data_IF_053940201730
#
_entry.id   IF_053940201730
#
_cell.length_a   1.000
_cell.length_b   1.000
_cell.length_c   1.000
_cell.angle_alpha   90.00
_cell.angle_beta   90.00
_cell.angle_gamma   90.00
#
_symmetry.space_group_name_H-M   'P 1'
#
loop_
_entity.id
_entity.type
_entity.pdbx_description
1 polymer ?
#
# COMPACT_ATOMS: atom_id res chain seq x y z
N UNK A 1 -21.58 4.46 17.88
CA UNK A 1 -20.12 5.24 18.69
C UNK A 1 -20.38 6.37 18.87
N UNK A 2 -19.57 7.21 20.05
CA UNK A 2 -19.92 8.54 20.19
C UNK A 2 -18.69 9.75 19.61
N UNK A 3 -17.99 9.10 19.86
CA UNK A 3 -16.53 9.63 18.89
C UNK A 3 -16.41 10.70 17.79
N UNK A 4 -16.55 12.03 17.52
CA UNK A 4 -16.67 13.00 16.40
C UNK A 4 -15.51 12.34 15.45
N UNK A 5 -14.19 12.20 15.89
CA UNK A 5 -13.08 11.93 15.32
C UNK A 5 -13.73 11.04 14.39
N UNK A 6 -13.64 9.21 15.14
CA UNK A 6 -14.00 8.35 14.67
C UNK A 6 -15.00 8.50 13.55
N UNK A 7 -16.01 8.94 14.03
CA UNK A 7 -16.95 9.05 12.57
C UNK A 7 -16.65 9.95 11.92
N UNK A 8 -15.94 10.84 11.78
CA UNK A 8 -15.02 11.66 10.50
C UNK A 8 -14.19 10.75 10.15
N UNK A 9 -13.53 9.53 10.23
CA UNK A 9 -12.61 9.17 9.52
C UNK A 9 -13.81 8.00 9.13
N UNK A 10 -15.03 7.21 9.25
CA UNK A 10 -15.25 6.47 8.88
C UNK A 10 -16.23 7.14 7.40
N UNK A 11 -16.89 8.43 7.50
CA UNK A 11 -17.27 9.46 6.39
C UNK A 11 -16.07 9.19 5.27
N UNK A 12 -15.01 9.50 5.66
CA UNK A 12 -13.88 9.73 4.67
C UNK A 12 -13.07 8.17 3.65
N UNK A 13 -13.71 7.36 4.78
CA UNK A 13 -13.23 5.77 4.45
C UNK A 13 -14.22 5.76 3.51
N UNK A 14 -15.85 5.72 3.69
CA UNK A 14 -16.65 5.44 2.39
C UNK A 14 -16.86 6.06 1.11
N UNK A 15 -16.27 7.33 1.33
CA UNK A 15 -15.52 8.20 -0.12
C UNK A 15 -14.30 7.63 -0.86
N UNK A 16 -13.62 6.51 -0.93
CA UNK A 16 -12.27 6.01 -0.55
C UNK A 16 -11.12 6.43 -1.68
N UNK A 17 -12.34 6.92 -3.01
CA UNK A 17 -11.36 7.51 -3.53
C UNK A 17 -11.51 8.60 -4.15
N UNK A 18 -11.96 9.77 -2.98
CA UNK A 18 -12.56 11.24 -3.12
C UNK A 18 -11.07 11.80 -3.18
N UNK A 19 -10.21 11.42 -2.61
CA UNK A 19 -8.77 11.89 -2.38
C UNK A 19 -7.63 11.17 -3.16
N UNK A 20 -7.62 11.88 -4.31
CA UNK A 20 -6.04 11.77 -5.34
C UNK A 20 -4.54 11.06 -4.95
N UNK A 21 -4.47 10.81 -4.81
CA UNK A 21 -2.67 10.18 -4.40
C UNK A 21 -2.00 10.72 -5.47
N UNK A 22 -1.32 12.37 -4.87
CA UNK A 22 -0.67 12.87 -5.29
C UNK A 22 0.35 12.97 -4.52
N UNK A 23 0.69 12.45 -3.61
CA UNK A 23 1.30 12.95 -2.67
C UNK A 23 1.38 11.98 -1.59
N UNK A 24 2.47 10.74 -1.37
CA UNK A 24 2.12 9.72 -0.19
C UNK A 24 2.77 9.85 0.97
N UNK A 25 3.05 11.38 1.42
CA UNK A 25 3.56 12.32 2.81
C UNK A 25 1.70 12.77 3.38
N UNK A 26 0.62 12.26 2.30
CA UNK A 26 -0.38 13.13 2.77
C UNK A 26 -1.21 12.36 3.52
N UNK A 27 -1.26 12.65 5.11
CA UNK A 27 -1.68 12.00 6.60
C UNK A 27 -3.23 11.90 5.77
N UNK A 28 -4.19 12.73 4.86
CA UNK A 28 -5.60 12.52 4.86
C UNK A 28 -6.02 11.61 3.82
N UNK A 29 -4.85 10.79 3.17
CA UNK A 29 -5.02 10.05 2.48
C UNK A 29 -6.29 8.62 3.39
N UNK A 30 -6.96 8.39 2.16
CA UNK A 30 -8.35 7.04 3.23
C UNK A 30 -7.13 5.88 3.85
N UNK A 31 -6.74 5.52 2.99
CA UNK A 31 -5.89 4.09 3.35
C UNK A 31 -5.11 4.19 4.44
N UNK A 32 -4.98 5.59 5.51
CA UNK A 32 -3.89 5.50 6.74
C UNK A 32 -5.47 5.72 7.25
N UNK A 33 -6.66 6.33 7.22
CA UNK A 33 -7.65 5.89 8.15
C UNK A 33 -8.12 4.67 8.36
N UNK A 34 -8.19 4.42 7.19
CA UNK A 34 -9.09 3.09 6.70
C UNK A 34 -8.00 1.71 7.93
N UNK A 35 -6.89 1.97 7.92
CA UNK A 35 -6.07 0.84 8.62
C UNK A 35 -5.64 1.66 9.81
N UNK A 36 -6.16 2.69 10.43
CA UNK A 36 -6.36 2.94 11.58
C UNK A 36 -7.79 1.91 12.23
N UNK A 37 -8.45 2.71 11.54
CA UNK A 37 -10.07 1.60 11.94
C UNK A 37 -9.70 0.57 11.94
N UNK A 38 -9.00 -0.19 11.41
CA UNK A 38 -8.97 -1.72 11.41
C UNK A 38 -7.91 -1.90 12.68
N UNK A 39 -6.64 -1.22 12.78
CA UNK A 39 -5.69 -1.38 13.84
C UNK A 39 -6.56 -1.22 15.28
N UNK A 40 -7.56 -0.42 15.03
CA UNK A 40 -7.79 -0.26 16.68
C UNK A 40 -9.73 -1.19 17.24
N UNK A 41 -9.82 -2.10 15.85
CA UNK A 41 -11.09 -3.29 16.37
C UNK A 41 -12.22 -3.01 15.20
N UNK A 42 -12.29 -2.07 14.06
CA UNK A 42 -13.13 -1.81 13.35
C UNK A 42 -12.85 -2.48 12.29
N UNK A 43 -13.78 -3.09 11.41
CA UNK A 43 -14.30 -4.52 10.48
C UNK A 43 -15.40 -3.54 9.68
N UNK A 44 -15.59 -4.82 8.76
CA UNK A 44 -16.73 -4.84 7.69
C UNK A 44 -17.80 -4.83 8.63
N UNK A 45 -18.34 -5.03 9.39
CA UNK A 45 -19.31 -4.40 9.99
C UNK A 45 -19.91 -3.41 9.84
N UNK A 46 -18.57 -2.48 10.09
CA UNK A 46 -19.39 -1.31 9.86
C UNK A 46 -19.35 -0.75 8.04
N UNK A 47 -20.79 0.27 7.84
CA UNK A 47 -20.81 -0.15 6.33
C UNK A 47 -19.61 0.66 5.66
N UNK A 48 -19.17 1.73 6.37
CA UNK A 48 -18.42 2.37 5.40
C UNK A 48 -17.06 2.04 5.49
N UNK A 49 -16.36 0.98 6.25
CA UNK A 49 -15.75 0.49 5.82
C UNK A 49 -15.86 -0.94 4.73
N UNK A 50 -17.04 -1.44 4.78
CA UNK A 50 -17.28 -2.71 3.74
C UNK A 50 -17.60 -1.74 2.73
N UNK A 51 -18.01 -0.69 2.12
CA UNK A 51 -18.26 -0.11 1.11
C UNK A 51 -16.31 0.30 1.11
N UNK A 52 -16.02 0.99 1.37
CA UNK A 52 -13.85 0.98 1.10
C UNK A 52 -13.38 -0.33 0.75
N UNK A 53 -13.84 -1.37 1.69
CA UNK A 53 -13.06 -2.74 0.81
C UNK A 53 -13.58 -2.97 -0.37
N UNK A 54 -14.86 -2.73 -0.63
CA UNK A 54 -15.53 -3.15 -1.96
C UNK A 54 -14.99 -1.84 -3.02
N UNK A 55 -14.61 -0.93 -3.04
CA UNK A 55 -14.29 0.25 -3.84
C UNK A 55 -12.48 -0.35 -3.96
N UNK A 56 -11.23 -0.92 -3.11
CA UNK A 56 -10.24 -1.10 -3.52
C UNK A 56 -10.39 -2.65 -3.91
N UNK A 57 -11.31 -3.45 -3.61
CA UNK A 57 -11.22 -4.99 -4.71
C UNK A 57 -11.81 -4.73 -6.10
N UNK A 58 -12.52 -3.39 -6.59
CA UNK A 58 -12.91 -3.51 -8.01
C UNK A 58 -12.07 -2.76 -9.06
N UNK A 59 -10.45 -2.58 -8.37
CA UNK A 59 -9.06 -1.91 -8.59
C UNK A 59 -7.79 -2.82 -8.71
N UNK A 60 -7.61 -4.49 -9.51
CA UNK A 60 -6.60 -5.06 -9.40
C UNK A 60 -5.97 -5.10 -10.88
N UNK A 61 -4.68 -5.11 -10.63
CA UNK A 61 -3.95 -5.67 -12.13
C UNK A 61 -4.00 -6.91 -12.38
N UNK A 62 -2.90 -7.28 -13.47
CA UNK A 62 -3.16 -9.02 -13.82
C UNK A 62 -2.37 -10.01 -12.97
N UNK A 63 -1.44 -8.87 -12.00
CA UNK A 63 -0.57 -9.86 -10.82
C UNK A 63 -1.47 -10.15 -9.72
N UNK A 64 -2.31 -9.76 -9.50
CA UNK A 64 -3.30 -9.33 -8.14
C UNK A 64 -2.79 -8.26 -7.33
N UNK A 65 -2.49 -6.77 -7.72
CA UNK A 65 -2.33 -6.11 -6.58
C UNK A 65 -3.34 -4.85 -6.99
N UNK A 66 -3.59 -4.43 -6.03
CA UNK A 66 -4.46 -3.50 -5.76
C UNK A 66 -4.26 -2.14 -6.16
N UNK A 67 -4.79 -1.59 -6.88
CA UNK A 67 -4.15 -0.11 -7.27
C UNK A 67 -5.37 0.93 -6.48
N UNK A 68 -4.25 1.96 -6.24
CA UNK A 68 -5.06 3.55 -6.10
C UNK A 68 -5.42 4.25 -7.38
N UNK A 69 -6.41 5.19 -6.89
CA UNK A 69 -6.56 6.35 -7.76
C UNK A 69 -5.32 7.76 -7.98
N UNK A 70 -4.47 7.10 -9.00
CA UNK A 70 -2.74 7.79 -8.68
C UNK A 70 -3.31 9.12 -9.46
N UNK A 71 -2.42 9.93 -9.51
CA UNK A 71 -1.96 11.06 -10.62
C UNK A 71 -0.55 11.47 -10.47
N UNK A 72 0.33 10.80 -11.83
CA UNK A 72 1.64 10.95 -11.74
C UNK A 72 2.23 12.44 -12.66
N UNK A 73 2.53 14.13 -12.15
CA UNK A 73 2.75 14.81 -13.10
C UNK A 73 3.54 14.56 -14.42
N UNK A 74 3.15 15.08 -15.56
CA UNK A 74 4.40 15.22 -16.94
C UNK A 74 5.42 14.84 -16.75
N UNK A 75 6.42 16.02 -15.83
CA UNK A 75 7.17 16.19 -15.24
C UNK A 75 8.38 15.28 -14.82
N UNK A 76 7.62 14.17 -13.99
CA UNK A 76 7.84 13.21 -13.19
C UNK A 76 7.97 12.10 -14.22
N UNK A 77 7.56 11.95 -15.14
CA UNK A 77 7.60 10.85 -16.30
C UNK A 77 6.08 10.14 -16.40
N UNK A 78 5.47 10.70 -15.72
CA UNK A 78 3.83 10.11 -15.69
C UNK A 78 2.94 10.87 -17.13
N UNK A 79 1.34 10.51 -17.22
CA UNK A 79 1.19 10.72 -17.91
C UNK A 79 -0.18 12.27 -17.93
N UNK A 80 0.20 12.87 -16.46
CA UNK A 80 -0.88 13.60 -16.02
C UNK A 80 -2.27 13.95 -15.56
N UNK A 81 -2.77 12.60 -16.04
CA UNK A 81 -4.40 11.97 -15.76
C UNK A 81 -4.22 11.58 -14.51
N UNK A 82 -5.19 11.17 -14.22
CA UNK A 82 -5.84 10.18 -13.36
C UNK A 82 -5.91 8.63 -13.85
N UNK A 83 -5.43 7.95 -13.21
CA UNK A 83 -5.56 6.58 -13.71
C UNK A 83 -5.12 5.63 -12.28
N UNK A 84 -6.13 4.66 -12.31
CA UNK A 84 -5.62 3.32 -11.56
C UNK A 84 -4.62 2.64 -11.59
N UNK A 85 -3.75 2.70 -10.60
CA UNK A 85 -2.08 2.18 -10.45
C UNK A 85 -1.59 2.06 -9.12
N UNK A 86 -0.33 1.32 -9.25
CA UNK A 86 0.31 0.83 -8.29
C UNK A 86 1.75 0.98 -7.73
N UNK A 87 2.15 1.32 -6.46
CA UNK A 87 3.58 1.44 -6.03
C UNK A 87 3.95 0.80 -5.22
N UNK A 88 4.97 0.76 -4.55
CA UNK A 88 5.60 0.01 -3.08
C UNK A 88 4.61 0.81 -2.30
N UNK A 89 4.63 2.28 -2.30
CA UNK A 89 4.81 3.34 -1.37
C UNK A 89 2.84 3.24 -0.89
N UNK A 90 1.77 2.58 -2.10
CA UNK A 90 0.49 2.37 -1.42
C UNK A 90 0.25 1.08 -1.33
N UNK A 91 0.41 -0.05 -2.47
CA UNK A 91 -0.30 -1.31 -2.95
C UNK A 91 0.13 -1.76 -1.16
N UNK A 92 1.17 -2.51 -1.15
CA UNK A 92 1.11 -3.37 0.52
C UNK A 92 0.74 -2.60 1.56
N UNK A 93 0.12 -1.45 1.15
CA UNK A 93 -1.70 -0.83 2.57
C UNK A 93 -2.39 -1.57 2.01
N UNK A 94 -2.61 -1.56 0.72
CA UNK A 94 -3.88 -1.62 -0.03
C UNK A 94 -4.36 -3.64 0.63
N UNK A 95 -3.52 -4.27 -0.04
CA UNK A 95 -3.28 -5.40 0.67
C UNK A 95 -3.51 -5.75 2.05
N UNK A 96 -3.04 -5.23 2.81
CA UNK A 96 -2.68 -5.29 4.07
C UNK A 96 -4.15 -4.78 4.94
N UNK A 97 -4.72 -4.09 4.48
CA UNK A 97 -6.56 -3.39 4.68
C UNK A 97 -7.14 -4.55 4.18
N UNK A 98 -6.89 -5.34 3.07
CA UNK A 98 -7.57 -6.25 2.66
C UNK A 98 -7.39 -7.63 3.46
N UNK A 99 -6.44 -7.76 3.97
CA UNK A 99 -5.94 -8.49 4.90
C UNK A 99 -6.69 -8.72 6.20
N UNK A 100 -7.02 -7.32 6.69
CA UNK A 100 -7.16 -6.90 8.20
C UNK A 100 -8.46 -6.68 8.55
N UNK A 101 -9.39 -6.90 6.62
CA UNK A 101 -10.97 -6.51 6.94
C UNK A 101 -11.64 -8.07 6.95
N UNK A 102 -10.53 -9.16 7.24
CA UNK A 102 -10.91 -10.74 6.62
C UNK A 102 -11.40 -10.91 5.22
N UNK A 103 -10.94 -10.41 4.50
CA UNK A 103 -10.94 -10.64 3.26
C UNK A 103 -10.16 -12.04 2.68
N UNK A 104 -10.53 -13.20 1.90
CA UNK A 104 -10.31 -14.34 2.03
C UNK A 104 -8.33 -14.21 1.12
N UNK A 105 -7.27 -14.50 2.40
CA UNK A 105 -5.76 -14.57 1.61
C UNK A 105 -5.43 -15.23 0.68
N UNK A 106 -6.04 -16.73 0.72
CA UNK A 106 -5.58 -17.55 -0.54
C UNK A 106 -6.24 -16.89 -1.98
N UNK A 107 -7.47 -16.60 -1.79
CA UNK A 107 -8.11 -16.25 -2.98
C UNK A 107 -8.06 -14.64 -3.65
N UNK A 108 -7.61 -13.76 -2.70
CA UNK A 108 -7.98 -12.05 -2.96
C UNK A 108 -6.12 -11.59 -3.21
N UNK A 109 -5.59 -12.11 -1.87
CA UNK A 109 -3.97 -11.52 -1.79
C UNK A 109 -3.20 -11.64 -1.84
N UNK A 110 -3.19 -13.27 -1.68
CA UNK A 110 -1.91 -14.30 -1.84
C UNK A 110 -1.21 -13.78 -3.12
N UNK A 111 -1.91 -13.62 -4.41
CA UNK A 111 -1.12 -13.41 -5.64
C UNK A 111 -0.42 -12.33 -5.29
N UNK A 112 -1.00 -11.18 -5.05
CA UNK A 112 -0.28 -9.70 -4.65
C UNK A 112 0.46 -9.53 -4.05
N UNK A 113 0.78 -10.48 -3.25
CA UNK A 113 1.85 -10.42 -1.84
C UNK A 113 2.76 -11.36 -2.54
N UNK A 114 2.65 -12.58 -3.17
CA UNK A 114 3.91 -13.36 -4.05
C UNK A 114 4.37 -12.38 -5.07
N UNK A 115 3.81 -11.69 -6.16
CA UNK A 115 4.31 -10.95 -7.26
C UNK A 115 4.99 -9.53 -6.16
N UNK A 116 4.45 -9.25 -5.09
CA UNK A 116 5.49 -8.14 -4.45
C UNK A 116 6.85 -8.46 -3.86
N UNK A 117 6.51 -9.65 -3.24
CA UNK A 117 7.44 -10.67 -2.28
C UNK A 117 8.91 -10.38 -3.46
N UNK A 118 8.87 -11.36 -4.77
CA UNK A 118 9.35 -11.74 -5.72
C UNK A 118 10.00 -10.43 -6.36
N UNK A 119 9.75 -8.68 -6.63
CA UNK A 119 10.50 -7.57 -7.56
C UNK A 119 11.68 -7.86 -6.62
N UNK A 120 12.24 -7.10 -7.66
CA UNK A 120 13.87 -6.66 -7.59
C UNK A 120 13.77 -6.41 -6.37
N UNK A 121 14.89 -6.58 -5.85
CA UNK A 121 15.49 -5.90 -4.72
C UNK A 121 16.65 -5.48 -5.10
N UNK A 122 17.77 -4.58 -4.29
CA UNK A 122 18.65 -4.29 -3.55
C UNK A 122 19.24 -4.57 -2.46
N UNK A 123 19.68 -3.62 -1.39
CA UNK A 123 19.57 -3.78 -0.31
C UNK A 123 18.06 -3.48 0.28
N UNK A 124 17.48 -4.33 -0.10
CA UNK A 124 15.59 -4.22 0.39
C UNK A 124 15.11 -3.43 -0.98
N UNK A 125 14.04 -2.78 -0.85
CA UNK A 125 13.20 -2.70 -1.75
C UNK A 125 13.41 -1.12 -2.32
N UNK A 126 13.28 -1.30 -3.77
CA UNK A 126 13.81 0.11 -4.50
C UNK A 126 12.50 1.01 -4.94
N UNK A 127 12.32 2.19 -4.67
CA UNK A 127 10.93 2.55 -5.71
C UNK A 127 10.89 2.42 -7.09
N UNK A 128 10.00 0.98 -6.42
CA UNK A 128 9.11 0.17 -7.63
C UNK A 128 7.68 0.64 -7.73
N UNK A 129 7.27 0.60 -9.09
CA UNK A 129 5.69 1.43 -9.35
C UNK A 129 5.35 0.58 -10.53
N UNK A 130 3.82 0.35 -11.11
CA UNK A 130 3.22 -0.24 -11.92
C UNK A 130 3.59 0.19 -13.48
N UNK A 131 3.74 -0.69 -14.23
CA UNK A 131 4.15 -0.86 -15.91
C UNK A 131 4.08 0.46 -16.40
N UNK A 132 2.34 1.09 -16.01
CA UNK A 132 1.86 1.76 -16.72
C UNK A 132 2.24 3.34 -16.59
N UNK A 133 3.12 3.34 -15.23
CA UNK A 133 4.20 4.45 -14.67
C UNK A 133 5.28 5.01 -15.74
N UNK A 134 5.85 4.20 -16.90
CA UNK A 134 6.21 4.13 -18.02
C UNK A 134 7.78 4.47 -17.17
N UNK A 135 8.16 5.87 -17.49
CA UNK A 135 9.48 5.84 -17.18
C UNK A 135 9.97 6.39 -15.98
N UNK A 136 8.57 6.96 -15.04
CA UNK A 136 8.81 7.24 -13.69
C UNK A 136 10.02 6.41 -12.75
N UNK A 137 10.68 7.65 -11.78
CA UNK A 137 11.27 7.44 -10.61
C UNK A 137 11.44 8.15 -9.74
N UNK A 138 11.56 7.11 -8.69
CA UNK A 138 11.29 7.42 -6.93
C UNK A 138 12.45 8.91 -7.26
N UNK A 139 12.43 9.59 -6.03
CA UNK A 139 13.66 11.03 -5.36
C UNK A 139 14.72 10.47 -5.32
N UNK A 140 14.51 9.08 -4.91
CA UNK A 140 16.29 8.45 -4.86
C UNK A 140 16.85 8.22 -5.68
N UNK A 141 18.20 7.73 -5.05
CA UNK A 141 19.17 7.01 -6.41
C UNK A 141 18.69 5.40 -6.52
N UNK A 142 18.58 5.23 -8.18
CA UNK A 142 18.14 3.56 -8.54
C UNK A 142 18.95 2.63 -7.89
N UNK A 143 19.74 2.56 -7.29
CA UNK A 143 20.43 1.20 -6.64
C UNK A 143 20.33 1.75 -5.23
N UNK A 144 19.74 2.43 -5.05
CA UNK A 144 19.57 3.11 -3.05
C UNK A 144 18.19 2.28 -3.05
N UNK A 145 18.44 1.30 -1.57
CA UNK A 145 16.99 1.42 -1.05
C UNK A 145 15.82 2.24 -0.63
N UNK A 146 14.70 2.18 -0.99
CA UNK A 146 13.62 3.30 -0.61
C UNK A 146 13.38 2.78 0.61
N UNK A 147 13.27 3.83 1.53
CA UNK A 147 12.98 3.17 3.12
C UNK A 147 11.48 2.92 3.68
N UNK A 148 10.72 4.30 2.81
CA UNK A 148 9.44 3.82 2.75
C UNK A 148 8.86 3.01 2.53
N UNK A 149 9.12 2.41 0.67
CA UNK A 149 8.40 1.14 0.44
C UNK A 149 8.79 -0.15 0.93
N UNK A 150 10.26 -0.05 1.37
CA UNK A 150 10.71 -1.56 2.43
C UNK A 150 10.39 -1.67 3.98
N UNK A 151 10.11 -0.06 4.35
CA UNK A 151 8.92 -0.34 5.69
C UNK A 151 7.20 -0.62 5.57
N UNK A 152 6.87 -0.08 4.50
CA UNK A 152 5.49 -0.92 3.98
C UNK A 152 5.12 -1.82 3.59
N UNK A 153 6.62 -2.53 2.77
CA UNK A 153 6.22 -4.33 2.49
C UNK A 153 6.86 -4.85 3.79
N UNK A 154 7.51 -5.09 4.55
CA UNK A 154 7.87 -4.72 6.03
C UNK A 154 6.37 -5.44 6.89
N UNK A 155 5.74 -4.41 6.70
CA UNK A 155 4.68 -4.07 7.36
C UNK A 155 3.33 -5.28 7.27
N UNK A 156 3.41 -5.41 5.79
CA UNK A 156 2.45 -6.29 4.92
C UNK A 156 2.80 -7.55 5.63
N UNK A 157 4.84 -7.73 5.56
CA UNK A 157 4.93 -8.90 5.51
C UNK A 157 4.85 -9.67 7.26
N UNK A 158 4.62 -8.71 8.66
CA UNK A 158 4.69 -8.93 9.38
C UNK A 158 3.22 -9.38 9.74
N UNK A 159 2.44 -9.41 8.56
CA UNK A 159 0.61 -10.11 8.94
C UNK A 159 0.60 -10.69 8.23
N UNK A 160 1.50 -11.24 7.07
CA UNK A 160 1.91 -12.64 6.51
C UNK A 160 2.30 -13.46 6.99
N UNK A 161 1.91 -15.17 7.42
CA UNK A 161 2.53 -15.95 8.44
C UNK A 161 3.69 -16.41 7.40
N UNK A 162 3.47 -16.59 5.94
CA UNK A 162 4.43 -17.20 5.05
C UNK A 162 5.82 -15.98 4.76
N UNK A 163 5.67 -14.50 5.19
CA UNK A 163 6.84 -14.15 4.78
C UNK A 163 7.32 -13.63 6.39
N UNK A 164 6.62 -13.33 7.38
CA UNK A 164 6.78 -13.01 8.81
C UNK A 164 8.73 -12.91 8.95
N UNK A 165 8.46 -14.54 9.40
CA UNK A 165 9.85 -14.86 9.64
C UNK A 165 10.95 -15.34 8.64
N UNK A 166 10.77 -14.99 7.48
CA UNK A 166 11.57 -15.69 6.62
C UNK A 166 13.29 -14.70 6.57
N UNK A 167 13.77 -15.49 5.49
CA UNK A 167 14.92 -14.54 5.03
C UNK A 167 14.68 -13.56 4.53
N UNK A 168 13.77 -13.35 4.10
CA UNK A 168 13.34 -11.99 3.14
C UNK A 168 13.18 -11.07 3.66
N UNK A 169 11.87 -11.00 5.46
CA UNK A 169 11.94 -10.31 6.13
C UNK A 169 13.05 -9.94 7.14
N UNK A 170 14.03 -10.46 7.17
CA UNK A 170 14.96 -10.05 7.84
C UNK A 170 16.20 -9.33 7.24
N UNK A 171 16.17 -9.79 5.87
CA UNK A 171 17.13 -8.91 4.90
C UNK A 171 16.86 -7.53 5.18
N UNK A 172 15.25 -7.27 4.72
CA UNK A 172 14.44 -6.03 4.43
C UNK A 172 14.74 -5.30 6.05
N UNK A 173 14.96 -5.94 6.98
CA UNK A 173 14.66 -5.49 8.68
C UNK A 173 16.83 -4.60 8.31
N UNK A 174 17.09 -5.72 8.32
CA UNK A 174 19.01 -5.59 7.73
C UNK A 174 19.07 -4.47 7.23
N UNK A 175 18.29 -3.80 5.91
CA UNK A 175 18.30 -3.22 5.45
C UNK A 175 17.68 -1.78 6.03
N UNK A 176 16.90 -1.75 6.33
CA UNK A 176 16.07 -0.29 6.90
C UNK A 176 17.10 0.14 8.20
N UNK A 177 17.87 -1.06 9.29
CA UNK A 177 18.52 -0.65 9.82
C UNK A 177 19.76 -0.16 9.91
N UNK A 178 20.30 -0.72 8.43
CA UNK A 178 21.53 -0.39 8.04
C UNK A 178 22.01 1.27 7.71
N UNK A 179 20.62 1.45 7.10
CA UNK A 179 20.36 3.51 6.98
C UNK A 179 20.78 4.42 7.99
N UNK A 180 20.37 3.89 9.33
CA UNK A 180 20.45 4.83 10.09
C UNK A 180 22.09 5.04 10.83
N UNK A 181 23.02 4.36 10.02
CA UNK A 181 24.56 3.96 10.16
C UNK A 181 25.16 4.81 9.57
N UNK A 182 24.71 5.79 8.91
CA UNK A 182 25.55 6.83 7.94
C UNK A 182 25.39 8.31 8.63
#
# INVERSE_FOLDING_TARGET
MQDSKIKGYLMDVENYHNILVNNHKNPALPIHKLLFLLDIGFDTSEPEIRTAINEIMKHKDENGIYQSLIKIPKHFGGIGEDEFDWCLCDSPLLLLALLKSGVSYEEYIKPGVDYLANLPQVQGYPCTVSKEFGKFRGPGRKDDCCPYATLLMLRLFAEVTEYKDTDLANKNIDAILSLRQK
#
